data_IF_905720395771
#
_entry.id   IF_905720395771
#
_cell.length_a   1.000
_cell.length_b   1.000
_cell.length_c   1.000
_cell.angle_alpha   90.00
_cell.angle_beta   90.00
_cell.angle_gamma   90.00
#
_symmetry.space_group_name_H-M   'P 1'
#
loop_
_entity.id
_entity.type
_entity.pdbx_description
1 polymer ?
#
# COMPACT_ATOMS: atom_id res chain seq x y z
N UNK A 1 17.12 10.15 25.05
CA UNK A 1 17.34 9.25 23.08
C UNK A 1 15.78 9.65 22.59
N UNK A 2 16.27 10.50 21.81
CA UNK A 2 15.20 11.26 21.14
C UNK A 2 14.53 10.41 20.11
N UNK A 3 12.82 10.49 19.86
CA UNK A 3 12.58 10.15 19.12
C UNK A 3 12.28 10.05 17.67
N UNK A 4 13.20 9.29 17.05
CA UNK A 4 13.13 9.54 15.70
C UNK A 4 11.42 9.79 14.90
N UNK A 5 11.83 10.56 14.12
CA UNK A 5 10.83 10.86 13.06
C UNK A 5 10.76 9.89 12.50
N UNK A 6 9.46 9.07 12.31
CA UNK A 6 9.43 8.21 11.66
C UNK A 6 9.37 8.57 9.63
N UNK A 7 10.08 7.90 8.95
CA UNK A 7 10.21 8.11 7.27
C UNK A 7 8.80 7.96 7.06
N UNK A 8 8.47 8.36 5.58
CA UNK A 8 7.21 7.92 4.84
C UNK A 8 7.26 6.05 4.95
N UNK A 9 8.29 5.91 4.06
CA UNK A 9 8.47 4.25 4.23
C UNK A 9 7.88 3.52 5.50
N UNK A 10 8.59 4.08 6.44
CA UNK A 10 8.32 3.44 7.99
C UNK A 10 6.65 3.77 8.59
N UNK A 11 6.06 5.10 7.92
CA UNK A 11 4.65 5.60 7.73
C UNK A 11 3.86 4.30 7.25
N UNK A 12 3.72 4.38 5.95
CA UNK A 12 3.15 3.37 5.32
C UNK A 12 3.26 2.10 5.49
N UNK A 13 4.16 1.10 6.29
CA UNK A 13 4.35 0.16 7.01
C UNK A 13 3.84 0.36 8.14
N UNK A 14 3.64 1.51 8.81
CA UNK A 14 2.46 1.10 9.76
C UNK A 14 1.19 1.30 9.86
N UNK A 15 0.77 2.11 8.73
CA UNK A 15 -0.42 1.98 7.92
C UNK A 15 -1.06 0.25 7.44
N UNK A 16 0.10 -0.15 6.55
CA UNK A 16 -0.10 -1.53 6.65
C UNK A 16 -0.59 -2.58 7.91
N UNK A 17 -0.08 -2.15 8.74
CA UNK A 17 -0.12 -2.72 10.11
C UNK A 17 -1.41 -2.73 10.49
N UNK A 18 -1.72 -1.56 10.86
CA UNK A 18 -3.27 -0.76 11.07
C UNK A 18 -4.22 -1.18 10.77
N UNK A 19 -4.47 -1.53 8.65
CA UNK A 19 -4.65 -1.94 8.00
C UNK A 19 -4.97 -3.62 8.36
N UNK A 20 -4.00 -4.24 8.52
CA UNK A 20 -3.89 -5.60 8.72
C UNK A 20 -4.67 -6.02 9.94
N UNK A 21 -5.33 -5.26 10.80
CA UNK A 21 -6.26 -5.85 11.72
C UNK A 21 -7.71 -6.13 11.33
N UNK A 22 -7.80 -5.59 10.09
CA UNK A 22 -8.86 -6.11 8.88
C UNK A 22 -8.85 -7.87 8.54
N UNK A 23 -7.76 -8.12 8.64
CA UNK A 23 -7.15 -9.47 8.44
C UNK A 23 -8.08 -10.55 8.77
N UNK A 24 -8.10 -10.46 10.27
CA UNK A 24 -8.39 -10.85 11.06
C UNK A 24 -10.51 -11.67 10.95
N UNK A 25 -10.87 -10.55 10.38
CA UNK A 25 -12.27 -10.41 10.55
C UNK A 25 -12.98 -10.75 8.71
N UNK A 26 -11.73 -10.22 7.75
CA UNK A 26 -12.15 -10.79 6.42
C UNK A 26 -12.32 -12.44 6.28
N UNK A 27 -13.49 -12.38 5.08
CA UNK A 27 -13.56 -13.91 4.33
C UNK A 27 -11.85 -14.10 4.16
N UNK A 28 -11.76 -15.69 4.07
CA UNK A 28 -10.74 -16.77 3.55
C UNK A 28 -10.28 -15.66 2.26
N UNK A 29 -11.11 -16.01 1.48
CA UNK A 29 -11.44 -15.66 -0.12
C UNK A 29 -10.83 -14.20 -0.45
N UNK A 30 -10.90 -13.14 0.30
CA UNK A 30 -10.66 -11.95 0.59
C UNK A 30 -9.31 -11.65 0.91
N UNK A 31 -9.04 -12.51 1.63
CA UNK A 31 -7.43 -12.38 2.90
C UNK A 31 -6.33 -12.18 2.24
N UNK A 32 -6.19 -13.37 0.56
CA UNK A 32 -5.76 -13.27 -0.19
C UNK A 32 -4.96 -11.52 -0.89
N UNK A 33 -6.31 -11.04 -1.34
CA UNK A 33 -6.37 -9.96 -1.83
C UNK A 33 -6.23 -8.54 -1.08
N UNK A 34 -6.65 -8.66 -0.13
CA UNK A 34 -5.55 -7.75 0.94
C UNK A 34 -4.68 -7.60 1.02
N UNK A 35 -4.11 -8.98 1.45
CA UNK A 35 -2.71 -8.94 1.93
C UNK A 35 -1.85 -8.27 0.37
N UNK A 36 -2.30 -8.78 -0.68
CA UNK A 36 -1.71 -7.85 -1.82
C UNK A 36 -1.82 -6.44 -2.01
N UNK A 37 -2.94 -6.34 -1.83
CA UNK A 37 -3.41 -4.47 -1.63
C UNK A 37 -2.39 -4.09 -0.64
N UNK A 38 -1.84 -4.91 0.56
CA UNK A 38 -1.31 -4.49 1.47
C UNK A 38 0.50 -3.82 0.87
N UNK A 39 0.97 -4.95 0.29
CA UNK A 39 1.90 -4.90 -0.70
C UNK A 39 1.89 -3.74 -1.73
N UNK A 40 0.88 -3.87 -2.48
CA UNK A 40 0.61 -2.38 -3.55
C UNK A 40 1.01 -1.26 -2.80
N UNK A 41 0.15 -1.06 -1.77
CA UNK A 41 0.59 0.41 -0.80
C UNK A 41 1.41 0.64 -0.67
N UNK A 42 2.35 0.04 -0.40
CA UNK A 42 4.15 0.36 -0.13
C UNK A 42 4.91 0.62 -1.31
N UNK A 43 4.96 0.03 -2.39
CA UNK A 43 5.50 -0.32 -3.44
C UNK A 43 6.50 1.18 -3.74
N UNK A 44 5.17 2.77 -3.81
CA UNK A 44 5.86 3.66 -4.06
C UNK A 44 5.91 4.62 -2.96
N UNK A 45 7.10 4.07 -1.71
CA UNK A 45 7.33 5.26 -0.92
C UNK A 45 8.20 5.96 -1.37
N UNK A 46 9.47 5.46 -2.02
CA UNK A 46 10.02 6.30 -2.64
C UNK A 46 10.05 7.65 -2.88
N UNK A 47 8.96 7.32 -3.95
CA UNK A 47 8.27 8.64 -4.93
C UNK A 47 7.24 9.63 -3.94
N UNK A 48 6.44 8.83 -3.36
CA UNK A 48 5.86 9.18 -2.15
C UNK A 48 6.63 10.05 -1.41
N UNK A 49 7.76 10.11 -0.37
CA UNK A 49 8.60 10.87 -0.10
C UNK A 49 9.87 11.94 -0.66
N UNK A 50 9.70 11.70 -1.75
CA UNK A 50 10.48 12.65 -2.53
C UNK A 50 9.33 14.02 -3.55
N UNK A 51 8.11 13.33 -3.37
CA UNK A 51 7.04 14.46 -3.79
C UNK A 51 6.54 15.21 -2.37
N UNK A 52 6.75 15.02 -1.16
CA UNK A 52 6.28 15.63 -0.13
C UNK A 52 4.82 14.92 0.28
N UNK A 53 4.21 13.75 -0.19
CA UNK A 53 3.33 13.74 -0.36
C UNK A 53 3.01 12.61 0.92
N UNK A 54 1.69 13.10 2.01
CA UNK A 54 1.15 12.44 2.89
C UNK A 54 1.40 11.22 2.69
N UNK A 55 1.67 10.69 3.35
CA UNK A 55 1.62 8.96 3.85
C UNK A 55 0.12 8.21 2.98
N UNK A 56 -0.35 8.28 3.83
CA UNK A 56 -1.88 7.48 3.76
C UNK A 56 -2.48 7.63 2.65
N UNK A 57 -2.52 9.13 1.79
CA UNK A 57 -2.95 9.33 0.30
C UNK A 57 -1.82 8.50 -0.39
N UNK A 58 -0.60 8.94 0.31
CA UNK A 58 0.07 8.41 -1.11
C UNK A 58 0.42 6.77 -1.03
N UNK A 59 -0.15 5.78 0.19
CA UNK A 59 -0.50 4.59 0.06
C UNK A 59 -1.55 4.30 -0.79
N UNK A 60 -2.58 5.00 -1.01
CA UNK A 60 -4.04 4.53 -1.47
C UNK A 60 -3.43 5.36 -2.95
N UNK A 61 -2.68 6.14 -2.89
CA UNK A 61 -2.36 6.23 -4.95
C UNK A 61 -1.72 5.02 -5.19
N UNK A 62 -0.52 4.39 -4.74
CA UNK A 62 0.06 3.20 -4.52
C UNK A 62 -0.57 1.99 -5.16
N UNK A 63 -2.00 1.63 -4.55
CA UNK A 63 -2.26 0.87 -4.38
C UNK A 63 -3.12 1.22 -5.87
N UNK A 64 -3.90 2.25 -6.03
CA UNK A 64 -4.51 2.40 -7.23
C UNK A 64 -3.31 2.34 -8.77
N UNK A 65 -2.09 2.93 -8.38
CA UNK A 65 -1.49 2.67 -9.60
C UNK A 65 -1.28 1.62 -10.58
N UNK A 66 -0.64 0.34 -8.75
CA UNK A 66 -0.89 -1.17 -9.08
C UNK A 66 -1.42 -1.59 -9.63
N UNK A 67 -2.88 -1.47 -8.98
CA UNK A 67 -4.34 -1.65 -9.59
C UNK A 67 -4.60 -1.31 -11.58
N UNK A 68 -3.98 -0.31 -11.70
CA UNK A 68 -4.15 0.25 -12.96
C UNK A 68 -3.11 -0.69 -13.61
N UNK A 69 -1.75 -1.07 -13.21
CA UNK A 69 -1.13 -2.08 -14.50
C UNK A 69 -1.24 -3.01 -14.14
N UNK A 70 -1.92 -3.72 -13.43
CA UNK A 70 -2.73 -4.93 -13.17
C UNK A 70 -3.93 -5.18 -14.89
N UNK A 71 -4.88 -4.29 -14.48
CA UNK A 71 -6.02 -4.26 -15.58
C UNK A 71 -5.36 -3.88 -16.78
N UNK A 72 -4.53 -2.99 -16.92
CA UNK A 72 -3.32 -3.01 -18.64
C UNK A 72 -2.98 -3.81 -19.21
N UNK A 73 -2.44 -4.77 -17.95
CA UNK A 73 -1.65 -6.30 -18.53
C UNK A 73 -2.59 -7.37 -18.76
N UNK A 74 -3.78 -7.21 -18.17
CA UNK A 74 -5.29 -8.20 -18.49
C UNK A 74 -6.01 -8.18 -20.17
N UNK A 75 -5.49 -6.81 -20.49
CA UNK A 75 -5.91 -6.11 -21.48
C UNK A 75 -5.01 -5.75 -23.03
N UNK A 76 -4.06 -6.30 -22.24
CA UNK A 76 -2.37 -6.68 -23.30
C UNK A 76 -2.19 -8.80 -23.48
N UNK A 77 -3.12 -9.19 -22.70
CA UNK A 77 -3.27 -10.43 -22.87
C UNK A 77 -4.17 -11.00 -23.44
N UNK A 78 -5.43 -10.74 -24.31
CA UNK A 78 -6.46 -10.61 -24.80
C UNK A 78 -6.64 -10.23 -26.14
#
# INVERSE_FOLDING_TARGET
>A
MGRTTPTVRQKMEIIAQKYGRMRSIMRAEDVEIFDRIMLMGRKHSPEISMAGIDPETGFLMSVILEMMKLFRQGEEEE
#
